data_IF_305189459798
#
_entry.id   IF_305189459798
#
_cell.length_a   1.000
_cell.length_b   1.000
_cell.length_c   1.000
_cell.angle_alpha   90.00
_cell.angle_beta   90.00
_cell.angle_gamma   90.00
#
_symmetry.space_group_name_H-M   'P 1'
#
loop_
_entity.id
_entity.type
_entity.pdbx_description
1 polymer ?
#
# COMPACT_ATOMS: atom_id res chain seq x y z
N UNK A 1 -8.00 -55.77 -57.71
CA UNK A 1 -7.47 -54.01 -57.09
C UNK A 1 -6.23 -54.07 -56.28
N UNK A 2 -5.33 -53.21 -56.64
CA UNK A 2 -3.92 -53.75 -56.52
C UNK A 2 -3.42 -53.63 -55.08
N UNK A 3 -2.46 -53.98 -54.90
CA UNK A 3 -1.22 -53.63 -54.29
C UNK A 3 -0.23 -53.33 -55.66
N UNK A 4 1.09 -52.89 -54.69
CA UNK A 4 1.72 -52.56 -53.87
C UNK A 4 2.56 -51.17 -52.97
N UNK A 5 3.19 -50.92 -52.16
CA UNK A 5 5.18 -50.70 -52.20
C UNK A 5 5.19 -48.99 -51.29
N UNK A 6 5.69 -49.71 -50.21
CA UNK A 6 6.84 -49.00 -49.26
C UNK A 6 7.49 -48.00 -50.03
N UNK A 7 8.03 -46.89 -49.17
CA UNK A 7 9.18 -46.10 -49.02
C UNK A 7 10.15 -45.49 -48.21
N UNK A 8 10.94 -45.82 -47.20
CA UNK A 8 11.26 -45.73 -46.29
C UNK A 8 12.90 -44.97 -47.05
N UNK A 9 13.46 -43.74 -46.02
CA UNK A 9 14.70 -43.70 -46.35
C UNK A 9 15.21 -41.87 -46.19
N UNK A 10 15.39 -41.93 -44.28
CA UNK A 10 16.82 -41.00 -43.94
C UNK A 10 17.60 -40.02 -44.74
N UNK A 11 17.61 -39.22 -44.60
CA UNK A 11 19.05 -38.44 -44.47
C UNK A 11 19.55 -37.42 -45.29
N UNK A 12 20.68 -36.77 -44.49
CA UNK A 12 22.18 -36.33 -44.76
C UNK A 12 22.09 -34.45 -45.02
N UNK A 13 21.74 -33.70 -43.95
CA UNK A 13 23.43 -33.22 -43.69
C UNK A 13 23.58 -32.16 -44.41
N UNK A 14 23.87 -30.98 -43.36
CA UNK A 14 25.10 -29.84 -43.57
C UNK A 14 25.26 -29.30 -44.51
N UNK A 15 25.34 -27.62 -44.02
CA UNK A 15 26.09 -26.58 -44.79
C UNK A 15 26.10 -25.05 -44.46
N UNK A 16 26.99 -25.46 -43.16
CA UNK A 16 27.65 -24.21 -43.02
C UNK A 16 28.58 -22.72 -43.43
N UNK A 17 28.20 -22.12 -43.26
CA UNK A 17 29.34 -20.93 -43.38
C UNK A 17 29.10 -19.72 -44.00
N UNK A 18 28.88 -18.46 -43.56
CA UNK A 18 28.75 -17.06 -44.00
C UNK A 18 29.13 -15.76 -42.93
N UNK A 19 30.34 -15.69 -41.91
CA UNK A 19 30.51 -14.81 -41.36
C UNK A 19 31.05 -13.96 -42.02
N UNK A 20 30.94 -12.53 -41.97
CA UNK A 20 31.52 -11.31 -42.04
C UNK A 20 31.02 -10.30 -40.83
N UNK A 21 32.42 -9.71 -40.67
CA UNK A 21 32.65 -8.38 -39.27
C UNK A 21 32.23 -7.15 -40.11
N UNK A 22 31.29 -6.76 -39.15
CA UNK A 22 31.90 -5.40 -38.48
C UNK A 22 32.35 -3.90 -38.90
N UNK A 23 31.71 -2.82 -39.01
CA UNK A 23 32.41 -1.73 -38.68
C UNK A 23 31.44 -0.65 -38.45
N UNK A 24 32.44 0.21 -37.69
CA UNK A 24 31.95 1.58 -36.65
C UNK A 24 31.09 2.28 -37.11
N UNK A 25 30.28 3.25 -35.97
CA UNK A 25 29.63 4.53 -36.76
C UNK A 25 29.00 4.85 -35.89
N UNK A 26 29.27 6.06 -34.93
CA UNK A 26 28.90 6.53 -33.60
C UNK A 26 27.54 7.45 -34.16
N UNK A 27 26.30 7.51 -33.78
CA UNK A 27 25.42 8.61 -33.71
C UNK A 27 25.10 9.01 -32.27
N UNK A 28 24.39 10.08 -32.10
CA UNK A 28 24.11 10.77 -30.62
C UNK A 28 22.47 10.80 -30.77
N UNK A 29 21.82 10.72 -29.59
CA UNK A 29 20.29 10.78 -29.58
C UNK A 29 19.92 12.63 -29.70
N UNK A 30 19.45 12.79 -30.56
CA UNK A 30 18.57 14.28 -30.48
C UNK A 30 17.43 14.85 -29.53
N UNK A 31 18.57 15.38 -28.51
CA UNK A 31 17.65 16.91 -28.14
C UNK A 31 16.57 16.61 -26.81
N UNK A 32 17.09 17.49 -25.79
CA UNK A 32 16.52 18.15 -24.91
C UNK A 32 16.62 19.47 -25.20
N UNK A 33 15.37 20.33 -24.99
CA UNK A 33 15.11 21.89 -25.12
C UNK A 33 14.92 22.36 -23.59
N UNK A 34 15.96 23.01 -23.08
CA UNK A 34 16.04 24.18 -22.09
C UNK A 34 16.37 25.29 -22.76
N UNK A 35 15.59 26.31 -21.65
CA UNK A 35 15.40 27.82 -21.98
C UNK A 35 14.39 28.48 -23.08
N UNK A 36 13.78 29.41 -22.80
CA UNK A 36 13.98 31.00 -21.75
C UNK A 36 12.19 31.15 -21.90
N UNK A 37 12.02 31.54 -20.63
CA UNK A 37 12.01 33.11 -20.13
C UNK A 37 11.07 34.11 -21.37
N UNK A 38 10.14 34.38 -21.43
CA UNK A 38 9.22 35.44 -21.50
C UNK A 38 7.59 35.22 -21.07
N UNK A 39 8.34 37.11 -20.32
CA UNK A 39 7.27 37.69 -19.71
C UNK A 39 5.98 37.57 -20.79
N UNK A 40 4.37 37.56 -20.05
CA UNK A 40 3.50 37.57 -20.70
C UNK A 40 2.43 37.76 -19.50
N UNK A 41 2.05 39.06 -19.25
CA UNK A 41 1.31 39.73 -18.33
C UNK A 41 -0.45 39.34 -19.07
N UNK A 42 -1.55 39.33 -18.57
CA UNK A 42 -2.44 39.32 -18.51
C UNK A 42 -3.52 38.52 -17.53
N UNK A 43 -4.12 39.40 -17.04
CA UNK A 43 -5.51 38.65 -16.20
C UNK A 43 -5.92 37.52 -16.31
N UNK A 44 -5.68 37.33 -14.98
CA UNK A 44 -6.95 36.28 -14.17
C UNK A 44 -7.61 37.26 -13.34
N UNK A 45 -9.01 37.24 -13.35
CA UNK A 45 -10.33 37.07 -13.07
C UNK A 45 -10.24 36.71 -11.63
N UNK A 46 -10.31 37.93 -10.43
CA UNK A 46 -10.65 37.36 -9.31
C UNK A 46 -12.13 36.15 -8.77
N UNK A 47 -11.64 34.92 -8.68
CA UNK A 47 -12.19 34.15 -7.77
C UNK A 47 -12.03 34.00 -5.82
N UNK A 48 -12.72 34.16 -5.76
CA UNK A 48 -12.35 34.04 -3.95
C UNK A 48 -12.29 32.60 -3.54
N UNK A 49 -10.90 32.19 -3.27
CA UNK A 49 -10.52 31.22 -2.46
C UNK A 49 -10.52 31.42 -0.89
N UNK A 50 -11.99 31.01 -0.01
CA UNK A 50 -11.59 30.93 0.95
C UNK A 50 -11.10 29.65 1.72
N UNK A 51 -9.82 30.14 2.01
CA UNK A 51 -9.01 29.44 3.32
C UNK A 51 -9.80 28.52 4.43
N UNK A 52 -10.40 27.12 3.69
CA UNK A 52 -10.50 26.04 4.89
C UNK A 52 -9.56 25.98 5.70
N UNK A 53 -9.23 26.21 6.44
CA UNK A 53 -8.42 25.44 8.15
C UNK A 53 -8.73 24.47 8.29
N UNK A 54 -8.39 23.47 8.31
CA UNK A 54 -8.17 21.94 8.43
C UNK A 54 -8.74 21.73 10.02
N UNK A 55 -9.00 22.55 10.70
CA UNK A 55 -9.30 22.58 12.24
C UNK A 55 -10.69 22.73 12.57
N UNK A 56 -11.75 22.74 11.81
CA UNK A 56 -13.13 22.96 11.57
C UNK A 56 -14.04 21.60 12.02
N UNK A 57 -13.83 20.44 11.37
CA UNK A 57 -14.53 19.01 11.60
C UNK A 57 -14.46 18.19 13.13
N UNK A 58 -13.43 18.95 14.16
CA UNK A 58 -13.58 18.38 15.67
C UNK A 58 -14.48 18.59 16.65
N UNK A 59 -15.42 19.43 16.08
CA UNK A 59 -16.39 20.47 17.63
C UNK A 59 -17.93 19.86 17.44
N UNK A 60 -18.42 18.95 16.60
CA UNK A 60 -20.12 18.24 16.94
C UNK A 60 -19.63 17.36 17.88
N UNK A 61 -19.19 16.71 18.23
CA UNK A 61 -19.31 15.29 19.07
C UNK A 61 -18.74 15.97 20.33
N UNK A 62 -18.38 17.25 20.91
CA UNK A 62 -17.88 17.32 22.43
C UNK A 62 -18.84 18.19 23.37
N UNK A 63 -19.81 18.29 22.90
CA UNK A 63 -21.09 18.66 23.53
C UNK A 63 -22.06 18.10 24.19
N UNK A 64 -22.13 16.83 23.39
CA UNK A 64 -23.31 16.13 24.19
C UNK A 64 -22.89 15.30 25.64
N UNK A 65 -21.39 15.62 25.64
CA UNK A 65 -20.93 14.19 27.08
C UNK A 65 -20.41 15.32 28.38
N UNK A 66 -20.77 16.87 27.98
CA UNK A 66 -20.22 17.80 29.35
C UNK A 66 -21.55 18.19 30.26
N UNK A 67 -22.62 17.44 29.84
CA UNK A 67 -23.96 18.13 31.04
C UNK A 67 -24.35 16.88 31.85
N UNK A 68 -24.00 16.01 31.85
CA UNK A 68 -23.77 14.76 32.97
C UNK A 68 -22.89 14.85 33.73
N UNK A 69 -21.91 15.45 34.12
CA UNK A 69 -20.75 15.33 35.60
C UNK A 69 -21.03 17.00 36.26
N UNK A 70 -21.99 17.31 36.61
CA UNK A 70 -22.36 18.68 37.22
C UNK A 70 -23.37 18.33 38.30
N UNK A 71 -23.67 17.12 38.89
CA UNK A 71 -24.52 17.10 40.25
C UNK A 71 -23.65 15.61 40.72
N UNK A 72 -23.02 16.17 42.24
CA UNK A 72 -22.25 15.41 43.07
C UNK A 72 -20.58 15.94 43.45
N UNK A 73 -21.56 17.30 44.14
CA UNK A 73 -19.96 17.62 45.01
C UNK A 73 -21.01 17.68 46.26
N UNK A 74 -20.09 16.73 46.83
CA UNK A 74 -20.09 17.03 48.63
C UNK A 74 -19.30 15.73 49.12
N UNK A 75 -18.06 16.12 49.62
CA UNK A 75 -17.45 15.38 50.92
C UNK A 75 -16.27 14.61 50.58
N UNK A 76 -15.37 14.73 50.08
CA UNK A 76 -14.10 14.42 50.32
C UNK A 76 -12.83 14.73 50.16
N UNK A 77 -12.55 15.37 51.34
CA UNK A 77 -11.37 16.19 51.65
C UNK A 77 -10.15 15.39 50.79
N UNK A 78 -9.39 16.51 49.93
CA UNK A 78 -8.19 16.85 49.58
C UNK A 78 -7.15 15.51 49.52
N UNK A 79 -6.85 14.82 48.46
CA UNK A 79 -5.32 14.12 48.11
C UNK A 79 -4.84 14.59 46.52
N UNK A 80 -3.51 15.27 46.88
CA UNK A 80 -3.08 15.49 45.73
C UNK A 80 -2.56 14.38 44.60
N UNK A 81 -3.29 14.27 43.14
CA UNK A 81 -2.75 13.57 42.52
C UNK A 81 -1.21 13.80 42.04
N UNK A 82 -0.70 13.04 42.85
CA UNK A 82 1.22 13.05 43.25
C UNK A 82 1.53 12.04 41.84
N UNK A 83 1.53 12.62 40.97
CA UNK A 83 1.81 11.73 39.22
C UNK A 83 2.90 11.71 39.65
N UNK A 84 3.37 10.40 40.76
CA UNK A 84 4.68 10.08 40.82
C UNK A 84 5.14 9.65 39.71
N UNK A 85 6.48 10.36 39.18
CA UNK A 85 7.44 9.51 38.05
C UNK A 85 7.73 8.36 38.43
N UNK A 86 7.82 7.28 37.72
CA UNK A 86 7.96 5.81 37.19
C UNK A 86 9.09 5.74 37.62
N UNK A 87 9.48 4.98 38.11
CA UNK A 87 10.69 4.63 39.06
C UNK A 87 11.96 3.81 37.94
N UNK A 88 12.97 4.38 37.68
CA UNK A 88 13.96 4.21 36.89
C UNK A 88 14.40 2.26 36.41
N UNK A 89 14.03 1.79 37.67
CA UNK A 89 14.02 0.15 36.92
C UNK A 89 12.96 -0.14 36.23
N UNK A 90 11.41 0.49 36.37
CA UNK A 90 9.99 0.61 35.86
C UNK A 90 10.52 0.55 34.83
N UNK A 91 10.56 2.33 34.17
CA UNK A 91 11.45 2.44 32.83
C UNK A 91 12.07 1.65 32.32
N UNK A 92 13.25 1.05 32.46
CA UNK A 92 14.09 0.21 32.41
C UNK A 92 13.18 -1.16 31.82
N UNK A 93 12.24 -1.78 32.60
CA UNK A 93 11.77 -2.90 32.36
C UNK A 93 10.91 -2.97 31.33
N UNK A 94 10.11 -1.95 31.32
CA UNK A 94 9.11 -1.65 30.10
C UNK A 94 9.95 -1.47 28.57
N UNK A 95 11.21 -0.12 28.86
CA UNK A 95 11.96 -0.34 27.47
C UNK A 95 12.37 -1.61 27.07
N UNK A 96 12.73 -2.62 28.14
CA UNK A 96 13.31 -3.89 27.50
C UNK A 96 12.26 -5.00 26.93
N UNK A 97 10.50 -4.46 27.53
CA UNK A 97 9.36 -5.60 26.66
C UNK A 97 9.45 -5.05 25.30
N UNK A 98 9.03 -3.79 25.17
CA UNK A 98 9.02 -3.27 24.32
C UNK A 98 9.97 -3.31 23.32
N UNK A 99 11.29 -3.12 23.38
CA UNK A 99 12.20 -3.85 22.74
C UNK A 99 11.99 -4.91 21.88
N UNK A 100 11.74 -5.80 22.97
CA UNK A 100 11.21 -7.29 22.50
C UNK A 100 10.51 -7.53 21.73
N UNK A 101 9.27 -6.69 21.69
CA UNK A 101 8.19 -6.58 21.00
C UNK A 101 8.53 -5.66 19.37
N UNK A 102 9.10 -4.58 19.13
CA UNK A 102 9.47 -4.41 18.42
C UNK A 102 10.47 -5.20 17.41
N UNK A 103 11.44 -5.84 18.03
CA UNK A 103 11.77 -7.22 16.97
C UNK A 103 11.11 -8.23 16.43
N UNK A 104 9.95 -7.92 17.26
CA UNK A 104 9.70 -9.38 15.92
C UNK A 104 9.30 -8.23 14.84
N UNK A 105 8.90 -7.42 15.14
CA UNK A 105 8.70 -6.77 13.18
C UNK A 105 9.91 -7.27 12.36
N UNK A 106 9.78 -8.35 12.27
CA UNK A 106 10.71 -9.01 10.89
C UNK A 106 9.53 -9.05 9.67
N UNK A 107 9.60 -8.46 9.08
CA UNK A 107 8.98 -8.62 7.68
C UNK A 107 9.37 -9.85 6.91
N UNK A 108 7.74 -11.21 6.83
CA UNK A 108 8.28 -12.00 6.57
C UNK A 108 8.90 -11.81 5.11
N UNK A 109 9.67 -12.43 4.42
CA UNK A 109 9.96 -12.28 2.95
C UNK A 109 9.28 -12.62 1.68
N UNK A 110 8.17 -13.18 2.02
CA UNK A 110 7.03 -14.26 1.17
C UNK A 110 6.07 -12.76 1.57
N UNK A 111 5.67 -12.41 2.60
CA UNK A 111 4.72 -11.62 2.53
C UNK A 111 5.33 -9.94 2.06
N UNK A 112 6.64 -9.67 2.42
CA UNK A 112 7.16 -8.38 1.58
C UNK A 112 7.43 -8.51 0.09
N UNK A 113 7.54 -9.65 -0.15
CA UNK A 113 7.05 -9.60 -1.86
C UNK A 113 6.11 -9.69 -2.56
N UNK A 114 4.88 -10.02 -1.72
CA UNK A 114 3.63 -9.97 -2.20
C UNK A 114 3.03 -8.67 -2.05
N UNK A 115 3.37 -7.82 -0.85
CA UNK A 115 2.90 -6.44 -0.54
C UNK A 115 3.63 -5.54 -1.52
N UNK A 116 4.71 -5.80 -2.24
CA UNK A 116 5.61 -4.76 -3.39
C UNK A 116 5.16 -5.05 -4.61
N UNK A 117 4.29 -6.36 -5.17
CA UNK A 117 3.92 -6.29 -6.50
C UNK A 117 2.55 -6.08 -6.00
N UNK A 118 1.84 -5.99 -5.42
CA UNK A 118 0.39 -5.82 -5.33
C UNK A 118 0.59 -3.88 -5.07
N UNK A 119 1.41 -3.35 -4.31
CA UNK A 119 2.10 -1.97 -4.97
C UNK A 119 1.96 -1.82 -6.25
N UNK A 120 3.07 -2.24 -7.25
CA UNK A 120 3.69 -1.89 -7.59
C UNK A 120 1.99 -2.00 -8.83
N UNK A 121 1.69 -3.15 -8.94
CA UNK A 121 0.09 -2.91 -10.03
C UNK A 121 -0.76 -2.19 -9.71
N UNK A 122 -0.95 -1.40 -8.29
CA UNK A 122 -1.92 -0.72 -8.04
C UNK A 122 -1.60 0.44 -8.23
N UNK A 123 -0.20 1.07 -8.19
CA UNK A 123 0.15 2.35 -8.78
C UNK A 123 0.09 2.45 -10.14
N UNK A 124 0.28 1.58 -10.60
CA UNK A 124 0.30 0.99 -12.40
C UNK A 124 -1.34 1.06 -13.11
N UNK A 125 -2.30 0.54 -12.36
CA UNK A 125 -3.60 0.83 -12.46
C UNK A 125 -4.29 2.25 -12.56
N UNK A 126 -3.57 3.02 -11.30
CA UNK A 126 -3.86 4.37 -11.08
C UNK A 126 -3.60 5.16 -12.43
N UNK A 127 -2.45 4.71 -12.30
CA UNK A 127 -1.71 5.88 -13.53
C UNK A 127 -2.33 5.51 -15.15
N UNK A 128 -2.74 4.41 -15.50
CA UNK A 128 -3.23 4.15 -16.50
C UNK A 128 -4.78 4.28 -16.54
N UNK A 129 -5.53 4.50 -15.24
CA UNK A 129 -7.10 5.10 -15.32
C UNK A 129 -7.11 6.66 -15.53
N UNK A 130 -5.51 7.17 -14.73
CA UNK A 130 -5.52 8.73 -15.37
C UNK A 130 -4.96 8.77 -16.75
N UNK A 131 -4.36 8.13 -17.36
CA UNK A 131 -3.70 8.29 -18.46
C UNK A 131 -5.57 8.22 -19.66
N UNK A 132 -6.16 7.52 -19.80
CA UNK A 132 -7.82 7.29 -19.57
C UNK A 132 -8.72 8.44 -19.69
N UNK A 133 -8.42 8.38 -18.34
CA UNK A 133 -9.36 10.21 -18.16
C UNK A 133 -8.91 11.26 -19.17
N UNK A 134 -8.26 11.54 -19.04
CA UNK A 134 -7.24 12.18 -19.59
C UNK A 134 -7.25 12.73 -21.25
N UNK A 135 -7.29 11.34 -21.83
CA UNK A 135 -7.44 10.74 -23.24
C UNK A 135 -8.93 11.13 -23.48
N UNK A 136 -10.05 11.08 -22.86
CA UNK A 136 -11.35 10.72 -23.17
C UNK A 136 -11.61 12.91 -23.13
N UNK A 137 -10.95 13.51 -22.01
CA UNK A 137 -11.14 14.93 -21.97
C UNK A 137 -10.60 15.58 -23.06
N UNK A 138 -9.87 15.05 -23.24
CA UNK A 138 -8.88 15.78 -25.12
C UNK A 138 -9.93 15.28 -25.79
N UNK A 139 -10.35 14.17 -26.04
CA UNK A 139 -11.79 13.75 -27.12
C UNK A 139 -12.88 14.78 -26.79
N UNK A 140 -13.40 15.02 -25.91
CA UNK A 140 -14.49 16.30 -25.27
C UNK A 140 -14.00 17.60 -25.64
N UNK A 141 -12.93 17.98 -25.94
CA UNK A 141 -12.78 19.51 -25.62
C UNK A 141 -12.10 19.95 -26.58
N UNK A 142 -11.70 18.77 -27.99
CA UNK A 142 -11.18 19.29 -29.35
C UNK A 142 -12.25 19.01 -30.44
N UNK A 143 -12.70 20.05 -31.17
CA UNK A 143 -13.25 19.97 -32.21
C UNK A 143 -13.07 18.92 -33.15
N UNK A 144 -13.76 17.85 -33.12
CA UNK A 144 -13.20 16.68 -34.47
C UNK A 144 -13.25 17.30 -36.18
N UNK A 145 -12.24 17.75 -36.58
CA UNK A 145 -11.89 18.62 -38.06
C UNK A 145 -12.28 17.55 -38.51
N UNK A 146 -11.51 16.17 -38.47
CA UNK A 146 -10.80 15.34 -39.12
C UNK A 146 -11.30 14.10 -38.63
N UNK A 147 -11.90 13.10 -39.29
CA UNK A 147 -12.77 11.70 -39.43
C UNK A 147 -11.44 10.38 -39.03
N UNK A 148 -10.18 10.60 -39.65
CA UNK A 148 -9.37 10.04 -39.23
C UNK A 148 -8.12 10.09 -38.24
N UNK A 149 -8.43 11.52 -37.58
CA UNK A 149 -7.99 11.80 -36.12
C UNK A 149 -9.23 11.03 -35.14
N UNK A 150 -9.98 11.23 -35.54
CA UNK A 150 -11.03 10.31 -34.64
C UNK A 150 -11.13 9.05 -34.52
N UNK A 151 -10.81 8.63 -35.54
CA UNK A 151 -10.92 6.98 -35.69
C UNK A 151 -9.38 6.50 -34.90
N UNK A 152 -8.35 7.18 -35.12
CA UNK A 152 -6.94 7.15 -34.39
C UNK A 152 -6.96 7.11 -32.92
N UNK A 153 -7.64 7.90 -32.30
CA UNK A 153 -8.04 8.36 -30.87
C UNK A 153 -8.98 7.13 -30.67
N UNK A 154 -10.33 6.94 -30.72
CA UNK A 154 -10.94 5.76 -30.63
C UNK A 154 -10.20 4.50 -30.39
N UNK A 155 -9.43 3.73 -31.50
CA UNK A 155 -8.28 2.54 -31.38
C UNK A 155 -7.35 2.80 -30.21
N UNK A 156 -6.96 4.10 -29.74
CA UNK A 156 -6.30 4.33 -29.10
C UNK A 156 -7.42 3.70 -27.25
N UNK A 157 -8.05 4.37 -27.53
CA UNK A 157 -8.66 4.36 -26.03
C UNK A 157 -9.12 2.94 -25.81
N UNK A 158 -9.73 2.28 -26.88
CA UNK A 158 -10.05 0.76 -27.19
C UNK A 158 -8.57 -0.11 -26.51
N UNK A 159 -7.36 0.34 -26.68
CA UNK A 159 -6.24 -0.34 -26.66
C UNK A 159 -5.75 0.05 -24.93
N UNK A 160 -6.04 1.30 -24.77
CA UNK A 160 -6.10 1.47 -23.08
C UNK A 160 -7.17 1.02 -21.97
N UNK A 161 -8.56 0.76 -23.05
CA UNK A 161 -9.36 -0.45 -21.72
C UNK A 161 -8.70 -1.30 -21.93
N UNK A 162 -8.22 -2.30 -23.02
CA UNK A 162 -7.67 -3.82 -23.02
C UNK A 162 -6.74 -3.82 -21.85
N UNK A 163 -5.88 -2.50 -21.84
CA UNK A 163 -4.83 -2.53 -20.32
C UNK A 163 -5.14 -2.40 -19.37
N UNK A 164 -6.38 -1.79 -19.16
CA UNK A 164 -6.98 -1.61 -17.82
C UNK A 164 -7.13 -2.82 -17.19
N UNK A 165 -8.72 -3.74 -18.35
CA UNK A 165 -8.76 -4.66 -17.89
C UNK A 165 -8.29 -5.93 -17.54
N UNK A 166 -7.22 -5.81 -18.03
CA UNK A 166 -5.59 -6.83 -17.49
C UNK A 166 -5.17 -6.64 -16.25
N UNK A 167 -4.72 -5.48 -16.03
CA UNK A 167 -3.46 -4.61 -14.90
C UNK A 167 -5.05 -4.95 -14.37
N UNK A 168 -6.52 -4.88 -13.95
CA UNK A 168 -7.22 -5.03 -12.98
C UNK A 168 -7.49 -6.54 -12.29
N UNK A 169 -7.45 -7.41 -13.89
CA UNK A 169 -7.37 -8.96 -13.71
C UNK A 169 -5.81 -8.96 -12.76
N UNK A 170 -4.58 -8.58 -12.78
CA UNK A 170 -3.76 -8.77 -12.61
C UNK A 170 -3.55 -8.40 -10.78
N UNK A 171 -4.20 -7.07 -10.81
CA UNK A 171 -4.28 -6.60 -9.37
C UNK A 171 -5.04 -7.72 -8.47
N UNK A 172 -6.12 -8.08 -8.68
CA UNK A 172 -6.77 -8.69 -8.28
C UNK A 172 -6.55 -10.45 -7.98
N UNK A 173 -5.17 -10.94 -8.99
CA UNK A 173 -4.79 -12.49 -8.85
C UNK A 173 -3.32 -11.91 -7.50
N UNK A 174 -2.77 -11.09 -7.47
CA UNK A 174 -1.74 -10.55 -6.58
C UNK A 174 -2.83 -10.32 -5.37
N UNK A 175 -3.48 -9.70 -4.94
CA UNK A 175 -4.10 -9.34 -3.78
C UNK A 175 -5.02 -11.28 -3.70
N UNK A 176 -5.30 -11.68 -3.89
CA UNK A 176 -6.08 -13.16 -3.54
C UNK A 176 -4.67 -14.11 -3.22
N UNK A 177 -3.81 -13.83 -3.63
CA UNK A 177 -2.32 -14.41 -3.44
C UNK A 177 -1.72 -13.53 -1.77
N UNK A 178 -2.12 -12.45 -1.62
CA UNK A 178 -1.48 -11.98 -0.47
C UNK A 178 -2.94 -12.40 0.19
N UNK A 179 -3.97 -12.38 0.18
CA UNK A 179 -4.70 -12.60 0.87
C UNK A 179 -4.58 -14.28 1.16
N UNK A 180 -4.52 -15.01 0.74
CA UNK A 180 -4.32 -16.42 0.74
C UNK A 180 -3.16 -17.13 1.56
N UNK A 181 -2.08 -15.99 1.79
CA UNK A 181 -0.82 -16.19 2.59
C UNK A 181 -1.24 -15.76 3.60
N UNK A 182 -1.90 -14.92 4.22
CA UNK A 182 -2.54 -14.17 5.55
C UNK A 182 -3.29 -15.44 6.25
N UNK A 183 -4.58 -15.86 5.12
CA UNK A 183 -5.21 -16.80 6.25
C UNK A 183 -5.09 -18.06 5.84
N UNK A 184 -3.78 -18.62 5.17
CA UNK A 184 -3.30 -19.89 5.27
C UNK A 184 -3.43 -20.77 6.20
N UNK A 185 -3.39 -20.23 8.01
CA UNK A 185 -3.69 -21.23 9.07
C UNK A 185 -4.95 -20.48 9.77
N UNK A 186 -5.81 -19.82 8.84
CA UNK A 186 -7.10 -19.48 9.35
C UNK A 186 -8.24 -20.58 9.02
N UNK A 187 -8.93 -21.04 9.74
CA UNK A 187 -10.04 -21.92 9.29
C UNK A 187 -11.61 -21.43 8.05
N UNK A 188 -11.67 -20.58 8.61
CA UNK A 188 -12.78 -19.57 8.79
C UNK A 188 -12.34 -18.45 7.44
N UNK A 189 -13.59 -18.83 6.30
CA UNK A 189 -13.23 -18.21 5.01
C UNK A 189 -14.85 -17.62 4.90
N UNK A 190 -14.84 -15.78 4.54
CA UNK A 190 -15.89 -15.08 5.43
C UNK A 190 -17.06 -16.24 3.88
N UNK A 191 -18.21 -16.00 4.61
CA UNK A 191 -19.31 -16.79 3.21
C UNK A 191 -20.08 -15.41 2.60
N UNK A 192 -20.27 -16.08 1.20
CA UNK A 192 -21.07 -15.11 0.39
C UNK A 192 -21.96 -13.63 1.15
N UNK A 193 -21.50 -12.46 1.05
CA UNK A 193 -22.47 -11.61 1.35
C UNK A 193 -23.82 -10.82 0.08
N UNK A 194 -24.89 -10.25 0.33
CA UNK A 194 -25.46 -9.70 -0.34
C UNK A 194 -24.62 -8.98 -0.90
N UNK A 195 -24.61 -9.23 -2.78
CA UNK A 195 -23.94 -8.45 -3.42
C UNK A 195 -23.77 -7.04 -3.82
N UNK A 196 -23.52 -5.94 -2.90
CA UNK A 196 -23.76 -4.70 -2.98
C UNK A 196 -23.12 -4.44 -4.72
N UNK A 197 -23.91 -3.78 -5.23
CA UNK A 197 -24.40 -3.12 -6.86
C UNK A 197 -23.01 -2.21 -6.83
N UNK A 198 -21.90 -2.14 -7.74
CA UNK A 198 -21.71 -0.74 -8.07
C UNK A 198 -20.04 -1.11 -7.99
N UNK A 199 -19.00 -1.48 -9.16
CA UNK A 199 -17.85 -1.46 -9.27
C UNK A 199 -17.16 -0.19 -8.37
N UNK A 200 -17.78 0.91 -8.18
CA UNK A 200 -17.24 2.41 -7.57
C UNK A 200 -16.43 1.80 -5.79
N UNK A 201 -17.43 0.94 -5.13
CA UNK A 201 -16.99 0.86 -3.73
C UNK A 201 -16.12 -0.41 -3.39
N UNK A 202 -15.49 -1.49 -5.12
CA UNK A 202 -14.44 -2.20 -4.92
C UNK A 202 -13.52 -1.32 -5.06
N UNK A 203 -13.50 -0.51 -5.73
CA UNK A 203 -12.29 0.17 -6.43
C UNK A 203 -11.55 1.05 -5.35
N UNK A 204 -12.53 1.94 -4.88
CA UNK A 204 -12.71 2.47 -3.03
C UNK A 204 -11.71 1.99 -2.27
N UNK A 205 -12.02 0.38 -2.15
CA UNK A 205 -11.82 -0.39 -0.82
C UNK A 205 -10.43 -0.99 -1.44
N UNK A 206 -9.67 -0.99 -2.43
CA UNK A 206 -8.58 -1.53 -3.18
C UNK A 206 -7.48 -0.30 -3.11
N UNK A 207 -8.07 1.00 -3.10
CA UNK A 207 -7.18 2.39 -3.09
C UNK A 207 -6.76 2.57 -1.33
N UNK A 208 -8.45 2.01 -0.78
CA UNK A 208 -7.87 2.56 0.77
C UNK A 208 -6.58 1.23 0.83
N UNK A 209 -6.70 0.30 0.53
CA UNK A 209 -5.59 -0.93 0.76
C UNK A 209 -4.66 -0.43 0.28
N UNK A 210 -4.18 0.16 -0.85
CA UNK A 210 -2.62 0.39 -1.18
C UNK A 210 -2.62 1.38 -0.14
N UNK A 211 -3.42 2.30 0.25
CA UNK A 211 -3.05 3.28 1.25
C UNK A 211 -2.49 2.70 2.82
N UNK A 212 -2.91 1.87 2.80
CA UNK A 212 -2.60 1.22 4.36
C UNK A 212 -1.02 0.40 3.82
N UNK A 213 -1.34 -0.24 2.74
CA UNK A 213 0.75 -0.89 2.69
C UNK A 213 1.53 0.65 2.73
N UNK A 214 1.24 1.80 1.60
CA UNK A 214 1.89 2.45 1.86
C UNK A 214 2.18 2.90 3.68
N UNK A 215 1.16 3.41 4.38
CA UNK A 215 1.32 3.69 6.16
C UNK A 215 2.01 2.03 6.22
N UNK A 216 1.94 1.50 6.24
CA UNK A 216 2.45 0.13 7.08
C UNK A 216 4.36 0.40 6.56
N UNK A 217 4.76 0.80 5.14
CA UNK A 217 6.04 1.05 4.70
C UNK A 217 6.50 2.06 5.58
N UNK A 218 5.97 3.16 5.52
CA UNK A 218 6.32 4.78 6.70
C UNK A 218 6.15 4.22 8.29
N UNK A 219 5.71 3.48 8.70
CA UNK A 219 6.02 3.11 9.81
C UNK A 219 6.81 2.07 10.38
N UNK A 220 6.95 0.85 9.23
CA UNK A 220 8.35 0.46 9.28
C UNK A 220 9.56 0.95 9.57
N UNK A 221 9.80 1.84 8.65
CA UNK A 221 10.79 2.69 8.51
C UNK A 221 11.28 4.45 9.59
N UNK A 222 9.61 4.41 10.67
CA UNK A 222 10.21 5.53 11.52
C UNK A 222 10.24 4.29 12.96
N UNK A 223 9.85 2.96 12.77
CA UNK A 223 9.99 2.27 13.95
C UNK A 223 11.42 1.71 14.22
N UNK A 224 12.21 1.84 13.21
CA UNK A 224 13.41 0.93 12.82
C UNK A 224 14.80 2.49 14.02
N UNK A 225 14.53 3.15 13.12
CA UNK A 225 15.29 4.29 14.14
C UNK A 225 15.02 3.76 15.46
N UNK A 226 14.01 4.62 15.85
CA UNK A 226 13.55 4.21 17.55
C UNK A 226 13.57 2.93 17.97
N UNK A 227 13.62 1.97 17.39
CA UNK A 227 14.49 0.76 17.56
C UNK A 227 15.56 0.43 18.22
N UNK A 228 16.56 1.12 17.01
CA UNK A 228 18.03 1.38 17.41
C UNK A 228 18.23 2.20 18.40
N UNK A 229 17.38 3.55 18.68
CA UNK A 229 17.78 4.42 19.64
C UNK A 229 17.56 3.65 20.62
N UNK A 230 16.42 2.87 21.35
CA UNK A 230 16.17 2.43 21.89
C UNK A 230 17.27 0.94 22.69
N UNK A 231 17.66 0.02 21.74
CA UNK A 231 19.02 -0.30 22.18
C UNK A 231 19.23 0.04 22.60
N UNK A 232 19.92 1.01 21.54
CA UNK A 232 21.89 1.68 22.06
C UNK A 232 21.40 2.40 23.29
N UNK A 233 20.30 2.72 23.90
CA UNK A 233 20.24 3.48 24.96
C UNK A 233 20.53 2.16 26.75
N UNK A 234 19.13 0.93 26.46
CA UNK A 234 19.66 0.16 27.25
C UNK A 234 20.73 -0.47 27.55
N UNK A 235 21.87 -0.85 26.29
CA UNK A 235 23.18 -1.03 26.62
C UNK A 235 24.05 -0.47 27.31
N UNK A 236 23.19 1.18 27.66
CA UNK A 236 24.24 1.96 28.38
C UNK A 236 23.64 2.14 29.85
N UNK A 237 22.28 1.79 29.81
CA UNK A 237 21.81 1.80 31.53
C UNK A 237 22.05 0.57 32.50
N UNK A 238 21.56 0.59 33.39
CA UNK A 238 20.95 -0.17 34.64
C UNK A 238 19.89 -0.10 35.07
N UNK A 239 18.99 -0.85 35.49
CA UNK A 239 17.94 -0.39 36.10
C UNK A 239 17.90 0.04 37.70
N UNK A 240 19.09 -0.17 38.10
CA UNK A 240 19.94 0.47 39.72
C UNK A 240 20.62 1.64 39.54
N UNK A 241 20.50 2.45 38.38
CA UNK A 241 20.58 3.58 38.73
C UNK A 241 20.25 4.44 39.24
N UNK A 242 20.80 5.28 39.59
CA UNK A 242 19.59 6.37 40.58
C UNK A 242 19.92 7.81 40.18
N UNK A 243 21.23 8.17 39.41
CA UNK A 243 22.14 9.33 39.29
C UNK A 243 21.85 10.01 37.69
N UNK A 244 21.07 8.90 36.86
CA UNK A 244 21.26 9.01 35.53
C UNK A 244 19.60 9.58 35.04
N UNK A 245 19.01 10.63 35.88
CA UNK A 245 17.56 10.47 35.62
C UNK A 245 17.11 11.65 34.18
N UNK A 246 17.58 12.07 33.82
CA UNK A 246 17.82 12.54 32.17
C UNK A 246 18.07 11.59 30.85
N UNK A 247 18.78 10.43 31.34
CA UNK A 247 19.01 9.38 30.65
C UNK A 247 17.58 8.11 30.30
N UNK A 248 17.25 8.76 31.86
CA UNK A 248 16.19 7.44 32.07
C UNK A 248 14.59 8.63 31.50
N UNK A 249 14.77 9.65 31.44
CA UNK A 249 13.68 10.53 30.61
C UNK A 249 13.65 10.37 29.42
N UNK A 250 14.62 10.30 28.65
CA UNK A 250 15.08 10.08 27.24
C UNK A 250 14.78 8.58 26.69
N UNK A 251 15.07 7.45 27.61
CA UNK A 251 14.94 6.25 27.35
C UNK A 251 13.44 5.74 27.38
N UNK A 252 12.46 6.95 28.78
CA UNK A 252 11.49 6.82 28.66
C UNK A 252 10.34 7.54 27.29
N UNK A 253 10.88 8.85 26.60
CA UNK A 253 10.28 9.26 25.76
C UNK A 253 10.10 8.33 24.38
N UNK A 254 11.58 7.97 24.31
CA UNK A 254 11.55 7.03 23.06
C UNK A 254 10.77 5.75 23.45
N UNK A 255 10.92 5.26 24.54
CA UNK A 255 9.42 3.71 24.64
C UNK A 255 8.33 4.54 24.43
N UNK A 256 8.08 5.71 24.64
CA UNK A 256 6.32 5.74 24.46
C UNK A 256 6.19 6.31 22.68
N UNK A 257 7.34 6.92 22.40
CA UNK A 257 7.31 7.18 20.88
C UNK A 257 7.29 5.57 19.70
N UNK A 258 7.94 5.07 20.34
CA UNK A 258 8.00 3.45 19.36
C UNK A 258 6.89 2.85 20.14
N UNK A 259 6.13 2.62 21.52
CA UNK A 259 5.03 1.98 21.81
C UNK A 259 3.43 2.84 20.92
N UNK A 260 3.68 3.94 20.42
CA UNK A 260 2.67 4.74 20.05
C UNK A 260 2.82 4.31 18.40
N UNK A 261 3.70 3.68 17.56
CA UNK A 261 4.00 3.30 16.39
C UNK A 261 3.46 1.92 16.39
N UNK A 262 3.94 1.44 17.49
CA UNK A 262 3.40 -0.02 17.46
C UNK A 262 1.89 -0.26 17.58
N UNK A 263 1.36 0.41 18.28
CA UNK A 263 -0.26 0.65 18.24
C UNK A 263 -0.26 0.82 17.12
N UNK A 264 -0.25 2.63 16.71
CA UNK A 264 -0.25 2.64 14.92
C UNK A 264 -0.49 1.44 14.08
N UNK A 265 0.69 0.64 14.32
CA UNK A 265 1.10 -0.40 13.13
C UNK A 265 0.22 -1.71 13.31
N UNK A 266 -1.16 -2.08 14.55
CA UNK A 266 -1.51 -2.82 15.23
C UNK A 266 -3.21 -2.50 14.57
N UNK A 267 -2.81 -1.17 14.56
CA UNK A 267 -4.38 -0.17 13.76
C UNK A 267 -4.46 -0.27 12.05
N UNK A 268 -3.15 -0.22 11.85
CA UNK A 268 -3.32 -0.56 10.28
C UNK A 268 -3.75 -1.83 10.04
N UNK A 269 -2.88 -2.81 10.72
CA UNK A 269 -3.16 -4.37 10.28
C UNK A 269 -4.60 -4.61 10.60
N UNK A 270 -5.23 -4.27 11.23
CA UNK A 270 -6.52 -4.59 11.82
C UNK A 270 -7.81 -3.77 10.55
N UNK A 271 -7.12 -2.80 10.34
CA UNK A 271 -7.86 -1.80 9.62
C UNK A 271 -7.66 -2.98 7.71
N UNK A 272 -6.23 -3.13 7.63
CA UNK A 272 -6.21 -4.45 6.50
C UNK A 272 -7.28 -5.78 6.18
N UNK A 273 -7.16 -6.49 7.22
CA UNK A 273 -7.87 -7.32 7.46
C UNK A 273 -9.21 -7.23 7.45
N UNK A 274 -9.92 -6.46 8.52
CA UNK A 274 -11.53 -5.82 7.94
C UNK A 274 -11.72 -5.70 6.36
N UNK A 275 -10.24 -4.48 5.54
CA UNK A 275 -10.66 -4.92 4.49
C UNK A 275 -10.71 -6.05 3.36
N UNK A 276 -9.84 -6.49 3.87
CA UNK A 276 -9.99 -8.64 3.09
C UNK A 276 -11.13 -8.82 3.50
N UNK A 277 -11.59 -8.72 4.28
CA UNK A 277 -13.05 -9.65 4.56
C UNK A 277 -14.18 -9.06 3.94
N UNK A 278 -13.89 -7.74 3.91
CA UNK A 278 -15.03 -7.55 3.01
C UNK A 278 -15.28 -7.40 1.26
N UNK A 279 -13.41 -7.04 1.11
CA UNK A 279 -13.67 -7.88 -0.41
C UNK A 279 -13.70 -9.17 -0.98
N UNK A 280 -13.20 -10.11 -0.27
CA UNK A 280 -13.38 -11.26 -0.50
C UNK A 280 -14.82 -11.83 -0.26
N UNK A 281 -15.94 -11.08 0.60
CA UNK A 281 -17.20 -11.06 0.96
C UNK A 281 -18.29 -10.53 -0.30
N UNK A 282 -17.95 -9.24 -0.97
CA UNK A 282 -18.47 -8.53 -1.63
C UNK A 282 -17.95 -8.85 -2.87
N UNK A 283 -17.06 -9.44 -3.81
CA UNK A 283 -16.11 -9.73 -4.78
C UNK A 283 -16.02 -10.94 -5.18
N UNK A 284 -17.05 -11.82 -5.88
CA UNK A 284 -16.55 -12.71 -5.99
C UNK A 284 -15.83 -13.46 -7.04
N UNK A 285 -15.15 -12.48 -8.02
CA UNK A 285 -13.98 -13.43 -8.70
C UNK A 285 -12.84 -13.13 -7.54
N UNK A 286 -12.44 -12.30 -7.05
CA UNK A 286 -11.26 -11.96 -6.17
C UNK A 286 -11.33 -13.05 -5.16
N UNK A 287 -12.94 -13.61 -4.46
CA UNK A 287 -13.20 -15.19 -3.15
C UNK A 287 -12.70 -15.75 -4.33
N UNK A 288 -13.05 -16.61 -5.51
CA UNK A 288 -12.73 -17.61 -6.20
C UNK A 288 -11.38 -17.84 -6.30
N UNK A 289 -10.52 -16.43 -6.71
CA UNK A 289 -8.95 -16.64 -6.30
C UNK A 289 -8.28 -16.92 -5.42
N UNK A 290 -8.78 -16.26 -4.16
CA UNK A 290 -8.56 -16.56 -2.68
C UNK A 290 -8.65 -18.27 -2.82
N UNK A 291 -9.52 -18.51 -2.91
CA UNK A 291 -9.89 -20.34 -2.68
C UNK A 291 -9.37 -20.98 -3.27
N UNK A 292 -9.00 -20.71 -4.76
CA UNK A 292 -7.80 -21.09 -5.64
C UNK A 292 -6.30 -21.29 -4.86
N UNK A 293 -6.01 -19.99 -4.64
CA UNK A 293 -4.84 -20.05 -3.82
C UNK A 293 -4.41 -21.02 -2.51
N UNK A 294 -5.90 -21.21 -1.67
CA UNK A 294 -5.66 -21.91 -0.66
C UNK A 294 -5.71 -23.23 -1.16
N UNK A 295 -6.59 -23.39 -1.79
CA UNK A 295 -6.27 -25.16 -2.40
C UNK A 295 -4.78 -25.88 -2.77
N UNK A 296 -4.61 -25.00 -3.59
CA UNK A 296 -3.29 -25.36 -4.21
C UNK A 296 -2.56 -25.71 -3.56
N UNK A 297 -2.06 -24.45 -2.75
CA UNK A 297 -1.30 -24.71 -1.43
C UNK A 297 -1.45 -25.79 -0.62
N UNK A 298 -2.60 -25.95 -0.24
CA UNK A 298 -3.11 -27.63 0.78
C UNK A 298 -2.17 -29.04 -0.23
N UNK A 299 -2.87 -28.78 -1.26
CA UNK A 299 -2.19 -29.78 -2.15
C UNK A 299 -0.51 -29.80 -2.75
N UNK A 300 0.49 -29.00 -1.86
CA UNK A 300 1.62 -29.05 -2.27
C UNK A 300 2.52 -29.51 -0.77
N UNK A 301 1.69 -29.19 0.06
CA UNK A 301 2.26 -29.85 1.46
C UNK A 301 1.65 -31.30 2.09
N UNK A 302 1.20 -31.99 1.29
CA UNK A 302 0.98 -32.90 1.35
C UNK A 302 1.38 -34.20 0.25
#
# INVERSE_FOLDING_TARGET
>A
METPITGQCDSVEQGANGLSKAEDGANKPPYSPTSTGLEGTSNATNAEYSDISPDSMMKSESRAARDRISQGADNSRGAPATSTKPANADIYGAATKLLLKAKQIEVDSVESELTKDYILVSRKLCRSEAAITDSLSQVKTKPLVDEMKATERSSQSDVLTGTLVHEKQRQNAVLASLIAYEWRDELEIPEQGTQLSVNDEADSTQEKLAAIYDKLQLNYDDVLPLRIKLNNRLSWLKATDTDRDAQFQELWEISRALDGKLAQRSILHEQRRVLFFELVRSNEGIRTLVMGCLKKRSSSNS
#
